data_IF_159678700122
#
_entry.id   IF_159678700122
#
_cell.length_a   1.000
_cell.length_b   1.000
_cell.length_c   1.000
_cell.angle_alpha   90.00
_cell.angle_beta   90.00
_cell.angle_gamma   90.00
#
_symmetry.space_group_name_H-M   'P 1'
#
loop_
_entity.id
_entity.type
_entity.pdbx_description
1 polymer ?
#
# COMPACT_ATOMS: atom_id res chain seq x y z
N UNK A 1 14.87 17.99 -7.48
CA UNK A 1 13.62 18.18 -8.31
C UNK A 1 12.66 16.60 -6.73
N UNK A 2 12.21 17.27 -6.09
CA UNK A 2 11.03 16.52 -5.53
C UNK A 2 10.25 15.28 -6.00
N UNK A 3 10.74 13.66 -5.90
CA UNK A 3 10.21 12.99 -7.00
C UNK A 3 8.31 12.67 -6.19
N UNK A 4 7.38 13.23 -6.61
CA UNK A 4 6.32 12.54 -5.77
C UNK A 4 6.24 11.38 -5.44
N UNK A 5 5.55 10.98 -4.39
CA UNK A 5 5.90 9.56 -3.19
C UNK A 5 4.69 9.42 -3.12
N UNK A 6 3.90 8.36 -3.39
CA UNK A 6 2.53 8.34 -2.92
C UNK A 6 2.87 7.30 -1.85
N UNK A 7 1.89 7.52 -0.50
CA UNK A 7 2.32 7.17 0.62
C UNK A 7 0.86 5.93 0.82
N UNK A 8 1.30 4.33 1.28
CA UNK A 8 0.42 4.14 1.52
C UNK A 8 0.73 3.72 3.11
N UNK A 9 -0.37 3.69 3.89
CA UNK A 9 -0.33 2.86 5.46
C UNK A 9 -0.66 1.60 5.41
N UNK A 10 -0.27 0.22 6.05
CA UNK A 10 -1.17 -0.48 6.26
C UNK A 10 -0.67 -0.68 7.97
N UNK A 11 -1.91 -2.04 8.42
CA UNK A 11 -1.80 -2.47 9.94
C UNK A 11 -1.74 -4.09 9.99
N UNK A 12 -1.59 -4.47 10.68
CA UNK A 12 -1.69 -5.75 11.04
C UNK A 12 -3.65 -5.92 11.62
N UNK A 13 -4.33 -6.60 11.08
CA UNK A 13 -5.28 -7.03 11.96
C UNK A 13 -5.29 -8.63 12.30
N UNK A 14 -5.31 -8.58 13.62
CA UNK A 14 -5.12 -9.57 14.33
C UNK A 14 -6.19 -10.38 14.42
N UNK A 15 -7.64 -10.03 14.06
CA UNK A 15 -9.04 -10.64 14.36
C UNK A 15 -8.86 -11.35 12.99
N UNK A 16 -8.27 -11.07 12.17
CA UNK A 16 -8.41 -11.96 10.59
C UNK A 16 -6.64 -12.47 9.78
N UNK A 17 -5.82 -12.33 10.53
CA UNK A 17 -4.94 -12.55 10.81
C UNK A 17 -3.92 -11.89 9.12
N UNK A 18 -4.21 -11.19 8.57
CA UNK A 18 -3.82 -10.56 7.86
C UNK A 18 -3.43 -8.95 7.84
N UNK A 19 -2.34 -8.56 6.84
CA UNK A 19 -1.96 -7.15 6.87
C UNK A 19 -3.45 -6.24 5.89
N UNK A 20 -3.55 -4.73 6.18
CA UNK A 20 -4.67 -4.02 5.29
C UNK A 20 -3.78 -2.76 4.89
N UNK A 21 -4.00 -2.44 3.92
CA UNK A 21 -3.32 -1.18 3.40
C UNK A 21 -4.20 -0.39 2.54
N UNK A 22 -4.01 1.03 2.85
CA UNK A 22 -4.79 1.74 2.14
C UNK A 22 -4.03 3.12 2.20
N UNK A 23 -4.49 4.49 0.84
CA UNK A 23 -3.87 5.36 1.00
C UNK A 23 -5.00 6.33 0.80
N UNK A 24 -4.49 7.74 0.93
CA UNK A 24 -5.07 9.13 0.95
C UNK A 24 -4.40 9.07 -0.42
N UNK A 25 -3.72 9.60 -1.05
CA UNK A 25 -2.81 9.66 -1.94
C UNK A 25 -2.55 8.58 -3.37
N UNK A 26 -3.66 7.73 -3.29
CA UNK A 26 -3.77 6.47 -4.25
C UNK A 26 -5.70 6.45 -4.01
N UNK A 27 -6.39 7.03 -4.47
CA UNK A 27 -7.67 7.03 -4.05
C UNK A 27 -8.19 5.73 -4.56
N UNK A 28 -8.95 4.55 -3.85
CA UNK A 28 -9.79 3.49 -3.60
C UNK A 28 -8.59 2.54 -3.67
N UNK A 29 -7.55 2.70 -3.12
CA UNK A 29 -6.87 1.98 -2.49
C UNK A 29 -7.13 1.02 -1.25
N UNK A 30 -7.89 0.28 -1.53
CA UNK A 30 -8.22 -0.87 -0.04
C UNK A 30 -7.66 -2.31 -0.70
N UNK A 31 -6.82 -3.15 0.33
CA UNK A 31 -6.33 -4.16 -0.04
C UNK A 31 -5.77 -4.92 1.35
N UNK A 32 -5.85 -5.88 1.19
CA UNK A 32 -5.07 -6.85 2.19
C UNK A 32 -4.14 -8.56 1.97
N UNK A 33 -3.71 -8.69 2.33
CA UNK A 33 -2.61 -10.03 2.21
C UNK A 33 -2.47 -11.06 3.63
N UNK A 34 -1.89 -11.83 3.52
CA UNK A 34 -1.07 -12.54 4.81
C UNK A 34 0.16 -12.03 5.21
N UNK A 35 0.56 -11.81 4.30
CA UNK A 35 1.92 -11.90 4.66
C UNK A 35 2.25 -9.78 4.17
N UNK A 36 3.48 -9.35 4.64
CA UNK A 36 3.91 -7.89 4.35
C UNK A 36 4.45 -7.85 2.62
N UNK A 37 5.24 -9.25 2.34
CA UNK A 37 5.81 -9.31 0.88
C UNK A 37 4.53 -9.82 -0.01
N UNK A 38 3.51 -10.25 0.28
CA UNK A 38 2.46 -10.64 -0.65
C UNK A 38 1.67 -9.05 -0.75
N UNK A 39 1.00 -8.49 0.24
CA UNK A 39 0.73 -6.66 0.27
C UNK A 39 1.72 -6.18 -0.86
N UNK A 40 2.68 -5.78 -0.54
CA UNK A 40 3.38 -5.39 -1.27
C UNK A 40 4.15 -5.66 -2.88
N UNK A 41 3.61 -7.07 -3.40
CA UNK A 41 3.40 -7.98 -4.73
C UNK A 41 2.12 -6.81 -4.91
N UNK A 42 1.01 -6.81 -4.37
CA UNK A 42 -0.26 -6.39 -4.78
C UNK A 42 -0.46 -5.18 -5.19
N UNK A 43 0.23 -4.16 -3.80
CA UNK A 43 0.37 -2.72 -4.27
C UNK A 43 1.14 -2.17 -5.32
N UNK A 44 2.09 -3.03 -5.82
CA UNK A 44 2.97 -2.60 -7.16
C UNK A 44 2.29 -2.78 -8.21
N UNK A 45 1.11 -3.93 -8.54
CA UNK A 45 -0.05 -3.49 -9.13
C UNK A 45 -1.18 -3.23 -8.91
N UNK A 46 -1.65 -2.32 -7.83
CA UNK A 46 -3.05 -1.86 -8.02
C UNK A 46 -2.85 -0.33 -7.72
N UNK A 47 -1.47 0.09 -7.35
CA UNK A 47 -1.18 1.38 -7.15
C UNK A 47 -1.24 2.11 -8.92
N UNK A 48 -0.27 1.43 -9.77
CA UNK A 48 -0.33 2.65 -10.72
C UNK A 48 -2.13 2.07 -11.66
N UNK A 49 -2.67 1.42 -11.34
CA UNK A 49 -3.98 0.53 -11.90
C UNK A 49 -5.28 2.07 -11.66
N UNK A 50 -4.66 2.30 -10.50
CA UNK A 50 -5.91 2.99 -9.78
C UNK A 50 -5.34 4.59 -10.10
N UNK A 51 -3.96 4.87 -9.93
CA UNK A 51 -3.90 5.91 -10.08
C UNK A 51 -4.35 6.59 -11.58
N UNK A 52 -4.37 5.48 -12.50
CA UNK A 52 -4.85 5.85 -13.59
C UNK A 52 -6.11 5.74 -14.14
N UNK A 53 -6.78 5.17 -13.23
CA UNK A 53 -8.26 5.04 -13.01
C UNK A 53 -8.79 5.71 -12.71
N UNK A 54 -8.32 7.27 -11.92
CA UNK A 54 -8.78 7.92 -11.14
C UNK A 54 -7.96 9.03 -11.96
N UNK A 55 -7.31 9.16 -13.68
CA UNK A 55 -7.01 10.24 -13.89
C UNK A 55 -5.66 11.18 -13.41
N UNK A 56 -5.22 10.72 -12.21
CA UNK A 56 -3.99 11.42 -11.94
C UNK A 56 -2.72 11.57 -12.49
N UNK A 57 -2.84 10.09 -12.85
CA UNK A 57 -1.58 9.90 -14.02
C UNK A 57 -1.80 9.76 -15.47
N UNK A 58 -1.58 10.24 -17.04
CA UNK A 58 -2.15 9.72 -17.80
C UNK A 58 -2.20 8.45 -18.19
N UNK A 59 -2.11 7.51 -19.33
CA UNK A 59 -2.22 6.67 -19.85
C UNK A 59 -1.25 6.22 -20.31
N UNK A 60 -0.47 7.34 -21.07
CA UNK A 60 0.52 7.14 -22.02
C UNK A 60 1.64 7.40 -21.18
N UNK A 61 1.86 7.57 -19.73
CA UNK A 61 2.89 7.86 -19.03
C UNK A 61 3.81 6.62 -18.97
N UNK A 62 4.93 6.53 -19.04
CA UNK A 62 5.70 5.87 -19.23
C UNK A 62 7.29 6.16 -18.56
N UNK A 63 6.87 5.66 -17.50
CA UNK A 63 8.28 6.24 -15.92
C UNK A 63 8.07 5.51 -14.56
N UNK A 64 8.77 5.52 -14.13
CA UNK A 64 9.02 4.99 -12.73
C UNK A 64 8.05 6.29 -11.51
N UNK A 65 7.05 5.41 -10.92
CA UNK A 65 6.42 5.38 -9.29
C UNK A 65 7.55 5.24 -8.65
N UNK A 66 7.32 6.06 -7.62
CA UNK A 66 7.84 5.67 -6.17
C UNK A 66 6.35 5.98 -5.55
N UNK A 67 6.31 4.95 -4.31
CA UNK A 67 5.82 5.00 -3.07
C UNK A 67 6.77 4.07 -2.26
N UNK A 68 5.95 4.99 -0.87
CA UNK A 68 6.05 4.44 0.55
C UNK A 68 5.79 3.52 1.26
N UNK A 69 5.83 2.22 1.95
CA UNK A 69 5.21 1.87 2.58
C UNK A 69 5.43 2.05 4.23
N UNK A 70 4.15 2.51 5.00
CA UNK A 70 4.61 2.34 6.63
C UNK A 70 3.82 1.41 7.02
N UNK A 71 4.31 0.31 8.22
CA UNK A 71 3.53 -0.13 8.22
C UNK A 71 3.56 -0.61 9.40
N UNK A 72 2.31 -0.76 10.77
CA UNK A 72 1.80 -0.64 11.97
C UNK A 72 1.92 -2.43 12.25
N UNK A 73 2.49 -2.78 13.43
CA UNK A 73 1.86 -4.06 13.91
C UNK A 73 2.41 -4.08 15.21
N UNK A 74 1.58 -4.73 16.58
CA UNK A 74 1.67 -4.38 17.62
C UNK A 74 1.36 -6.32 18.17
N UNK A 75 1.95 -6.41 18.83
CA UNK A 75 1.84 -7.67 19.26
C UNK A 75 2.49 -7.81 21.21
N UNK A 76 1.25 -8.75 21.92
CA UNK A 76 1.61 -8.94 23.64
C UNK A 76 2.14 -9.93 23.49
N UNK A 77 3.46 -10.04 24.63
CA UNK A 77 4.36 -11.06 24.84
C UNK A 77 4.18 -11.24 26.22
N UNK A 78 3.92 -12.34 26.52
CA UNK A 78 4.19 -12.92 28.21
C UNK A 78 5.83 -13.04 28.26
N UNK A 79 5.98 -12.73 29.52
CA UNK A 79 7.35 -12.57 30.21
C UNK A 79 7.13 -13.82 31.25
N UNK A 80 8.08 -15.14 31.52
CA UNK A 80 8.20 -15.73 32.13
C UNK A 80 8.99 -15.65 33.63
#
# INVERSE_FOLDING_TARGET
MTQLTYKVEAFWDAEAEVWVATSEDVPGLVTEASTIETLMQKLKVMIPELIQLNGIMTSEYKGSITFELTSHRQELIEVA
#
